data_IF_809775199003
#
_entry.id   IF_809775199003
#
_cell.length_a   1.000
_cell.length_b   1.000
_cell.length_c   1.000
_cell.angle_alpha   90.00
_cell.angle_beta   90.00
_cell.angle_gamma   90.00
#
_symmetry.space_group_name_H-M   'P 1'
#
loop_
_entity.id
_entity.type
_entity.pdbx_description
1 polymer ?
#
# COMPACT_ATOMS: atom_id res chain seq x y z
N UNK A 1 6.39 9.91 10.13
CA UNK A 1 5.79 8.54 9.81
C UNK A 1 4.53 8.41 8.81
N UNK A 2 4.38 7.21 8.39
CA UNK A 2 3.25 6.61 7.72
C UNK A 2 2.73 5.84 8.60
N UNK A 3 1.01 5.48 8.29
CA UNK A 3 0.81 4.71 8.47
C UNK A 3 -1.01 4.46 7.70
N UNK A 4 -0.88 2.90 7.80
CA UNK A 4 -2.08 2.26 6.65
C UNK A 4 -3.11 2.02 7.79
N UNK A 5 -3.84 1.89 7.37
CA UNK A 5 -5.24 0.49 8.03
C UNK A 5 -5.58 -0.11 6.36
N UNK A 6 -5.28 -1.11 7.16
CA UNK A 6 -5.26 -2.51 6.05
C UNK A 6 -6.64 -3.12 6.16
N UNK A 7 -7.13 -3.62 7.04
CA UNK A 7 -7.99 -4.96 7.17
C UNK A 7 -8.52 -5.00 8.54
N UNK A 8 -10.09 -4.90 8.70
CA UNK A 8 -10.44 -4.81 9.67
C UNK A 8 -9.99 -6.18 10.90
N UNK A 9 -9.50 -5.85 12.17
CA UNK A 9 -8.74 -6.52 12.84
C UNK A 9 -10.00 -8.10 13.04
N UNK A 10 -11.02 -8.47 13.10
CA UNK A 10 -12.27 -9.26 13.02
C UNK A 10 -12.36 -9.98 11.77
N UNK A 11 -12.08 -9.31 10.94
CA UNK A 11 -11.81 -9.87 9.52
C UNK A 11 -10.46 -11.27 9.30
N UNK A 12 -9.34 -10.83 10.35
CA UNK A 12 -8.22 -11.47 10.12
C UNK A 12 -8.47 -12.91 11.68
N UNK A 13 -9.09 -14.37 11.43
CA UNK A 13 -9.35 -15.34 11.77
C UNK A 13 -9.16 -16.62 11.22
N UNK A 14 -8.13 -17.11 11.92
CA UNK A 14 -8.16 -19.04 11.08
C UNK A 14 -8.25 -18.87 9.43
N UNK A 15 -9.48 -19.44 9.01
CA UNK A 15 -9.43 -19.60 7.88
C UNK A 15 -9.98 -18.40 6.84
N UNK A 16 -10.16 -17.54 7.78
CA UNK A 16 -10.32 -16.09 7.13
C UNK A 16 -8.93 -15.49 6.58
N UNK A 17 -8.06 -16.01 7.39
CA UNK A 17 -6.84 -15.21 6.56
C UNK A 17 -6.33 -16.26 5.37
N UNK A 18 -6.97 -17.11 5.39
CA UNK A 18 -6.07 -18.04 4.15
C UNK A 18 -7.66 -17.50 2.80
N UNK A 19 -8.87 -17.06 3.12
CA UNK A 19 -9.16 -16.58 2.42
C UNK A 19 -9.43 -15.26 1.37
N UNK A 20 -8.45 -14.92 2.72
CA UNK A 20 -7.83 -12.55 1.98
C UNK A 20 -6.52 -13.20 1.00
N UNK A 21 -5.73 -14.51 1.27
CA UNK A 21 -4.91 -14.55 0.53
C UNK A 21 -5.26 -15.15 -0.81
N UNK A 22 -6.27 -15.86 -0.73
CA UNK A 22 -7.18 -16.55 -1.75
C UNK A 22 -7.59 -15.80 -3.07
N UNK A 23 -8.61 -14.92 -2.40
CA UNK A 23 -9.40 -14.20 -2.41
C UNK A 23 -9.50 -12.93 -2.94
N UNK A 24 -8.29 -12.22 -2.38
CA UNK A 24 -8.48 -10.73 -2.14
C UNK A 24 -9.00 -10.21 -0.59
N UNK A 25 -8.50 -9.14 -0.37
CA UNK A 25 -8.39 -8.73 1.12
C UNK A 25 -10.22 -8.46 1.18
N UNK A 26 -10.86 -8.66 2.80
CA UNK A 26 -11.68 -8.32 3.38
C UNK A 26 -11.76 -6.75 3.76
N UNK A 27 -12.75 -5.89 2.86
CA UNK A 27 -12.84 -4.47 3.21
C UNK A 27 -13.78 -3.62 4.13
N UNK A 28 -14.12 -4.23 5.21
CA UNK A 28 -15.03 -3.99 6.30
C UNK A 28 -15.65 -2.95 6.97
N UNK A 29 -13.84 -2.45 6.76
CA UNK A 29 -13.90 -1.17 7.15
C UNK A 29 -13.39 0.46 5.92
N UNK A 30 -13.58 1.48 6.62
CA UNK A 30 -12.70 2.44 5.81
C UNK A 30 -11.13 2.46 5.87
N UNK A 31 -10.91 2.07 4.37
CA UNK A 31 -9.18 1.79 4.23
C UNK A 31 -8.58 3.17 4.38
N UNK A 32 -7.48 3.85 4.72
CA UNK A 32 -6.67 4.43 4.05
C UNK A 32 -5.43 4.71 4.65
N UNK A 33 -4.58 5.27 4.47
CA UNK A 33 -3.19 5.75 4.23
C UNK A 33 -3.31 7.54 4.93
N UNK A 34 -2.16 7.52 6.13
CA UNK A 34 -2.11 8.45 6.25
C UNK A 34 -0.32 8.91 6.65
N UNK A 35 0.20 10.44 6.60
CA UNK A 35 1.35 10.48 7.10
C UNK A 35 1.50 11.65 7.50
N UNK A 36 1.95 11.15 8.84
CA UNK A 36 2.59 12.38 10.19
C UNK A 36 3.70 12.99 10.12
N UNK A 37 4.12 13.76 10.58
CA UNK A 37 5.42 15.22 10.57
C UNK A 37 4.92 15.01 12.37
N UNK A 38 6.58 14.80 13.00
CA UNK A 38 6.77 15.22 14.36
C UNK A 38 7.22 16.48 14.26
N UNK A 39 6.04 17.84 15.19
CA UNK A 39 6.67 18.48 15.45
C UNK A 39 6.92 18.90 16.75
N UNK A 40 8.41 19.20 16.52
CA UNK A 40 9.41 19.49 17.64
C UNK A 40 8.50 21.11 19.11
N UNK A 41 8.30 22.13 18.29
CA UNK A 41 7.92 23.46 19.23
C UNK A 41 6.48 22.34 19.52
N UNK A 42 5.62 21.64 19.60
CA UNK A 42 4.35 21.34 20.16
C UNK A 42 4.43 19.73 21.12
N UNK A 43 5.74 19.33 20.58
CA UNK A 43 6.29 17.54 21.11
C UNK A 43 5.37 16.97 20.31
N UNK A 44 4.67 17.19 19.37
CA UNK A 44 3.54 16.19 19.07
C UNK A 44 3.42 15.42 17.69
N UNK A 45 2.86 14.73 17.73
CA UNK A 45 2.95 14.02 15.69
C UNK A 45 1.32 15.02 14.89
N UNK A 46 1.41 15.23 14.17
CA UNK A 46 1.04 16.42 13.00
C UNK A 46 0.50 15.32 11.98
N UNK A 47 -0.47 15.38 11.61
CA UNK A 47 -1.17 14.90 10.65
C UNK A 47 -1.03 15.99 9.31
N UNK A 48 -0.11 15.51 8.18
CA UNK A 48 0.15 16.20 7.02
C UNK A 48 -0.53 16.15 5.71
N UNK A 49 -1.22 14.98 5.82
CA UNK A 49 -1.83 14.59 4.83
C UNK A 49 -2.78 13.12 4.94
N UNK A 50 -4.23 12.59 4.60
CA UNK A 50 -4.89 11.75 4.84
C UNK A 50 -5.62 11.02 3.67
N UNK A 51 -5.63 10.03 2.89
CA UNK A 51 -6.09 9.70 1.89
C UNK A 51 -7.16 8.31 2.22
N UNK A 52 -8.16 8.28 2.42
CA UNK A 52 -9.00 7.44 3.08
C UNK A 52 -9.31 6.45 1.16
N UNK A 53 -9.66 7.16 0.32
CA UNK A 53 -9.44 6.12 -0.64
C UNK A 53 -8.29 5.69 -1.36
N UNK A 54 -7.37 5.91 -0.70
CA UNK A 54 -6.10 4.57 -1.19
C UNK A 54 -6.05 3.30 0.17
N UNK A 55 -5.61 1.98 -0.50
CA UNK A 55 -5.47 1.18 0.74
C UNK A 55 -4.16 0.82 0.24
N UNK A 56 -3.85 -0.02 1.43
CA UNK A 56 -2.41 -0.56 1.00
C UNK A 56 -2.74 -2.14 2.35
N UNK A 57 -3.37 -3.01 1.65
CA UNK A 57 -3.68 -4.05 2.28
C UNK A 57 -2.75 -5.34 2.82
N UNK A 58 -1.54 -5.50 1.96
CA UNK A 58 -0.59 -7.02 2.90
C UNK A 58 0.63 -5.71 2.68
N UNK A 59 1.05 -4.81 2.17
CA UNK A 59 2.46 -5.25 1.82
C UNK A 59 2.88 -3.69 2.46
N UNK A 60 4.24 -4.06 2.93
CA UNK A 60 5.15 -2.86 3.74
C UNK A 60 5.07 -1.72 3.30
N UNK A 61 4.81 -0.32 2.86
CA UNK A 61 5.04 0.47 2.22
C UNK A 61 5.84 0.95 2.35
N UNK A 62 6.67 1.42 0.80
CA UNK A 62 8.28 1.46 0.50
C UNK A 62 8.40 3.29 0.64
N UNK A 63 9.35 4.02 0.85
CA UNK A 63 9.49 5.29 0.73
C UNK A 63 10.85 5.77 0.18
N UNK A 64 10.74 6.32 -1.11
CA UNK A 64 11.54 6.47 -2.03
C UNK A 64 12.27 8.10 -1.52
N UNK A 65 13.98 8.29 -1.09
CA UNK A 65 13.44 9.65 -0.77
C UNK A 65 13.76 10.56 -1.85
N UNK A 66 14.98 9.83 -2.97
CA UNK A 66 15.49 10.22 -4.04
C UNK A 66 14.25 10.86 -4.63
N UNK A 67 13.22 10.36 -5.46
CA UNK A 67 11.78 10.34 -6.00
C UNK A 67 10.82 11.17 -4.73
N UNK A 68 10.88 11.16 -3.33
CA UNK A 68 10.08 11.89 -3.03
C UNK A 68 8.47 10.91 -2.90
N UNK A 69 9.04 9.56 -3.36
CA UNK A 69 7.13 9.25 -3.22
C UNK A 69 7.16 8.03 -1.91
N UNK A 70 5.81 7.20 -1.68
CA UNK A 70 5.71 6.20 -1.04
C UNK A 70 4.76 5.46 -1.85
N UNK A 71 5.55 4.64 -1.98
CA UNK A 71 4.97 3.19 -2.96
C UNK A 71 3.92 2.57 -1.90
N UNK A 72 2.68 2.39 -2.38
CA UNK A 72 1.75 1.47 -1.55
C UNK A 72 0.94 0.03 -2.72
N UNK A 73 1.23 -1.33 -2.17
CA UNK A 73 -0.08 -1.89 -2.64
C UNK A 73 -1.24 -2.55 -2.22
N UNK A 74 -2.36 -1.81 -3.04
CA UNK A 74 -3.49 -1.54 -2.62
C UNK A 74 -4.69 -2.75 -3.41
N UNK A 75 -5.96 -2.77 -3.02
CA UNK A 75 -6.94 -3.05 -3.64
C UNK A 75 -8.21 -1.84 -4.10
N UNK A 76 -8.47 -1.73 -5.30
CA UNK A 76 -9.34 -1.22 -5.36
C UNK A 76 -10.89 -2.01 -6.12
N UNK A 77 -11.93 -1.72 -5.39
CA UNK A 77 -13.09 -2.67 -5.89
C UNK A 77 -13.25 -2.75 -7.74
N UNK A 78 -13.44 -1.53 -8.13
CA UNK A 78 -13.62 -1.50 -9.34
C UNK A 78 -12.61 -2.44 -10.08
N UNK A 79 -10.97 -1.78 -10.06
CA UNK A 79 -9.93 -2.17 -10.75
C UNK A 79 -9.04 -3.35 -10.13
N UNK A 80 -9.02 -3.70 -8.74
CA UNK A 80 -8.76 -5.03 -8.35
C UNK A 80 -7.05 -4.63 -7.66
N UNK A 81 -6.41 -5.37 -7.79
CA UNK A 81 -5.03 -4.59 -6.79
C UNK A 81 -4.15 -3.79 -8.04
N UNK A 82 -3.28 -2.80 -7.23
CA UNK A 82 -2.46 -1.81 -7.84
C UNK A 82 -1.36 -1.60 -6.83
N UNK A 83 -0.40 -1.10 -7.75
CA UNK A 83 0.68 -0.36 -6.95
C UNK A 83 0.48 1.35 -7.50
N UNK A 84 0.55 1.88 -5.82
CA UNK A 84 0.41 2.83 -6.07
C UNK A 84 1.82 4.12 -5.92
N UNK A 85 2.25 5.17 -6.64
CA UNK A 85 3.62 5.97 -5.80
C UNK A 85 2.43 7.37 -5.39
N UNK A 86 2.80 7.41 -4.07
CA UNK A 86 2.34 8.60 -4.08
C UNK A 86 3.47 9.87 -3.21
N UNK A 87 2.91 10.92 -4.04
CA UNK A 87 3.91 12.52 -3.68
C UNK A 87 3.77 12.17 -1.83
N UNK A 88 5.33 12.42 -1.43
CA UNK A 88 5.68 12.23 -0.01
C UNK A 88 5.09 13.38 0.61
N UNK A 89 4.29 14.84 0.27
CA UNK A 89 4.86 16.10 0.73
C UNK A 89 3.24 16.48 0.47
N UNK A 90 2.34 15.93 -0.48
CA UNK A 90 0.90 16.17 -0.87
C UNK A 90 0.02 15.14 -0.47
N UNK A 91 0.63 14.12 -0.56
CA UNK A 91 -0.23 12.40 -0.90
C UNK A 91 -0.86 12.19 -2.23
N UNK A 92 -0.26 13.06 -3.71
CA UNK A 92 -1.10 13.05 -4.67
C UNK A 92 -0.69 11.67 -5.22
N UNK A 93 -1.50 10.97 -6.19
CA UNK A 93 -0.95 9.80 -6.55
C UNK A 93 -0.22 10.28 -8.03
N UNK A 94 0.93 10.02 -7.86
CA UNK A 94 2.09 9.94 -8.91
C UNK A 94 1.77 9.28 -10.08
N UNK A 95 1.86 7.78 -9.73
CA UNK A 95 2.06 6.63 -10.33
C UNK A 95 0.82 5.68 -10.15
N UNK A 96 0.37 5.43 -10.69
CA UNK A 96 -0.66 4.00 -10.67
C UNK A 96 -0.55 2.44 -11.83
N UNK A 97 -0.50 1.78 -11.02
CA UNK A 97 -0.26 0.69 -12.35
C UNK A 97 -1.21 -0.57 -11.35
N UNK A 98 -2.04 -1.23 -12.28
CA UNK A 98 -2.87 -2.16 -11.86
C UNK A 98 -3.13 -3.24 -12.56
N UNK A 99 -3.29 -4.47 -11.66
CA UNK A 99 -2.91 -5.55 -11.53
C UNK A 99 -4.21 -6.55 -12.41
N UNK A 100 -5.15 -5.77 -12.06
CA UNK A 100 -6.58 -6.59 -12.18
C UNK A 100 -7.24 -6.80 -10.38
N UNK A 101 -8.01 -7.52 -10.72
CA UNK A 101 -9.12 -8.44 -9.87
C UNK A 101 -7.97 -9.72 -9.16
N UNK A 102 -7.95 -10.20 -9.99
CA UNK A 102 -6.80 -11.93 -9.60
C UNK A 102 -5.87 -11.54 -8.47
N UNK A 103 -5.73 -12.54 -7.53
CA UNK A 103 -4.86 -11.91 -6.11
C UNK A 103 -3.69 -12.30 -6.75
N UNK A 104 -3.04 -12.39 -7.88
CA UNK A 104 -1.63 -12.47 -8.26
C UNK A 104 -1.01 -10.61 -8.17
N UNK A 105 -1.67 -9.77 -7.69
CA UNK A 105 -1.23 -8.89 -7.44
C UNK A 105 -1.28 -8.56 -6.10
N UNK A 106 -1.04 -9.07 -5.11
CA UNK A 106 -1.84 -9.17 -3.79
C UNK A 106 -0.07 -9.63 -3.33
N UNK A 107 0.69 -8.58 -2.83
CA UNK A 107 1.82 -8.52 -2.32
C UNK A 107 2.07 -9.41 -1.62
N UNK A 108 1.36 -9.88 -0.47
CA UNK A 108 1.57 -10.91 0.69
C UNK A 108 2.64 -10.52 1.37
N UNK A 109 2.42 -9.34 2.53
CA UNK A 109 3.32 -9.14 3.63
C UNK A 109 5.30 -9.00 2.84
N UNK A 110 4.69 -9.20 1.48
CA UNK A 110 6.17 -8.60 0.93
C UNK A 110 6.79 -7.02 1.47
N UNK A 111 8.10 -7.15 0.85
CA UNK A 111 8.89 -5.64 0.76
C UNK A 111 8.98 -5.34 -0.32
N UNK A 112 8.57 -4.20 -0.67
CA UNK A 112 8.75 -3.18 -2.18
C UNK A 112 10.74 -3.05 -2.07
N UNK A 113 11.07 -3.38 -3.28
CA UNK A 113 12.50 -3.27 -3.48
C UNK A 113 12.79 -2.45 -4.83
N UNK A 114 13.33 -1.36 -4.74
CA UNK A 114 14.04 -0.72 -5.88
C UNK A 114 14.87 -1.38 -6.17
N UNK A 115 14.44 -1.27 -8.21
CA UNK A 115 16.64 -1.25 -8.94
C UNK A 115 16.68 -0.11 -9.13
N UNK A 116 17.90 -0.16 -9.87
CA UNK A 116 18.89 0.54 -10.47
C UNK A 116 17.84 1.89 -11.27
N UNK A 117 17.22 1.28 -12.06
CA UNK A 117 16.32 1.76 -13.28
C UNK A 117 15.38 2.73 -12.60
N UNK A 118 14.96 2.32 -11.34
CA UNK A 118 13.71 3.52 -10.91
C UNK A 118 12.20 2.24 -10.41
N UNK A 119 12.33 0.66 -11.25
CA UNK A 119 11.46 -0.31 -11.60
C UNK A 119 11.24 -0.75 -9.92
N UNK A 120 10.09 -1.29 -9.56
CA UNK A 120 9.88 -1.83 -8.35
C UNK A 120 9.75 -3.18 -8.42
N UNK A 121 9.91 -3.91 -7.49
CA UNK A 121 10.37 -5.36 -7.67
C UNK A 121 9.71 -5.62 -6.05
N UNK A 122 8.76 -6.72 -6.38
CA UNK A 122 8.09 -7.19 -4.71
C UNK A 122 8.20 -8.51 -5.12
N UNK A 123 7.62 -9.43 -4.09
CA UNK A 123 6.83 -10.68 -4.28
C UNK A 123 5.35 -10.53 -3.73
N UNK A 124 4.82 -11.53 -4.95
CA UNK A 124 3.09 -11.37 -4.71
C UNK A 124 2.83 -12.95 -4.44
N UNK A 125 1.70 -13.02 -4.32
CA UNK A 125 1.09 -14.69 -3.82
C UNK A 125 1.40 -15.62 -5.22
N UNK A 126 1.76 -15.04 -6.56
CA UNK A 126 2.09 -16.07 -7.18
C UNK A 126 3.44 -15.50 -7.80
N UNK A 127 4.52 -15.14 -6.82
CA UNK A 127 5.80 -14.85 -7.39
C UNK A 127 6.26 -13.80 -8.16
N UNK A 128 7.54 -13.46 -7.96
CA UNK A 128 7.93 -11.78 -8.23
C UNK A 128 7.05 -10.83 -9.42
N UNK A 129 7.21 -10.18 -8.89
CA UNK A 129 6.46 -8.93 -9.85
C UNK A 129 7.54 -7.78 -10.09
N UNK A 130 8.19 -7.29 -11.21
CA UNK A 130 8.61 -5.77 -11.95
C UNK A 130 7.71 -5.06 -12.11
N UNK A 131 7.31 -3.76 -11.44
CA UNK A 131 6.52 -2.71 -11.82
C UNK A 131 7.27 -2.06 -12.63
N UNK A 132 7.37 -1.28 -13.82
CA UNK A 132 8.18 -0.19 -14.22
C UNK A 132 7.05 0.68 -14.05
N UNK A 133 7.92 1.97 -13.77
CA UNK A 133 7.32 3.25 -13.68
C UNK A 133 7.62 4.45 -14.44
#
# INVERSE_FOLDING_TARGET
>A
AFVVNNIAADAVVNDKLVGVLSIGPILEQPTGVERFQWNTEKNSWVSVWTRGDVSSTSMIPAVSTSSNLVFVNGYDANDGWDVKGLDWNSGATQHRVVFGKNNRGNGAYAIIQYMENGDLLFNSVSGPFRVKL
#
